data_IF_826901757813
#
_entry.id   IF_826901757813
#
_cell.length_a   1.000
_cell.length_b   1.000
_cell.length_c   1.000
_cell.angle_alpha   90.00
_cell.angle_beta   90.00
_cell.angle_gamma   90.00
#
_symmetry.space_group_name_H-M   'P 1'
#
loop_
_entity.id
_entity.type
_entity.pdbx_description
1 polymer ?
#
# COMPACT_ATOMS: atom_id res chain seq x y z
N UNK A 1 63.52 -32.19 0.11
CA UNK A 1 63.76 -31.21 0.97
C UNK A 1 63.50 -30.54 1.73
N UNK A 2 63.20 -30.98 3.19
CA UNK A 2 62.46 -30.26 4.03
C UNK A 2 63.20 -28.76 4.46
N UNK A 3 62.02 -27.91 3.61
CA UNK A 3 62.42 -26.32 3.90
C UNK A 3 62.55 -26.33 5.39
N UNK A 4 63.43 -26.11 6.11
CA UNK A 4 63.08 -26.09 7.54
C UNK A 4 63.15 -24.50 7.77
N UNK A 5 62.13 -24.40 8.89
CA UNK A 5 61.26 -22.84 9.62
C UNK A 5 62.42 -22.15 9.94
N UNK A 6 63.26 -21.13 9.28
CA UNK A 6 64.20 -19.63 9.80
C UNK A 6 63.12 -19.15 10.77
N UNK A 7 63.00 -18.40 11.31
CA UNK A 7 62.24 -17.64 12.13
C UNK A 7 62.78 -16.39 12.22
N UNK A 8 64.07 -16.35 11.18
CA UNK A 8 64.72 -14.98 11.15
C UNK A 8 64.70 -14.49 9.35
N UNK A 9 64.17 -15.38 8.60
CA UNK A 9 63.76 -15.38 7.58
C UNK A 9 62.58 -15.69 6.91
N UNK A 10 60.97 -15.56 7.48
CA UNK A 10 59.98 -16.01 7.27
C UNK A 10 59.63 -15.98 5.74
N UNK A 11 59.77 -17.15 5.05
CA UNK A 11 59.33 -16.98 3.92
C UNK A 11 57.68 -17.42 4.46
N UNK A 12 56.98 -16.57 3.57
CA UNK A 12 55.36 -16.45 3.50
C UNK A 12 54.82 -17.58 2.59
N UNK A 13 54.59 -18.88 2.08
CA UNK A 13 54.38 -19.41 1.30
C UNK A 13 52.95 -18.85 1.23
N UNK A 14 52.20 -18.39 0.03
CA UNK A 14 50.60 -18.29 -0.25
C UNK A 14 50.60 -19.80 -0.64
N UNK A 15 49.58 -20.29 0.61
CA UNK A 15 48.28 -21.36 0.23
C UNK A 15 47.24 -21.39 -0.31
N UNK A 16 46.44 -21.79 -1.24
CA UNK A 16 45.53 -21.51 -1.74
C UNK A 16 44.40 -21.24 -1.23
N UNK A 17 44.21 -21.57 -0.61
CA UNK A 17 42.90 -20.96 0.92
C UNK A 17 43.23 -19.33 1.19
N UNK A 18 44.82 -19.23 1.21
CA UNK A 18 45.18 -17.34 1.03
C UNK A 18 44.85 -16.62 0.24
N UNK A 19 44.32 -17.48 -1.18
CA UNK A 19 43.97 -16.17 -2.67
C UNK A 19 42.62 -15.38 -1.88
N UNK A 20 42.69 -14.39 -1.25
CA UNK A 20 41.41 -13.57 -1.71
C UNK A 20 41.56 -13.07 -3.01
N UNK A 21 40.38 -13.57 -3.65
CA UNK A 21 39.92 -12.79 -4.88
C UNK A 21 38.81 -12.01 -4.47
N UNK A 22 39.24 -10.98 -5.10
CA UNK A 22 38.22 -9.72 -4.63
C UNK A 22 37.12 -9.79 -5.52
N UNK A 23 35.70 -10.60 -5.18
CA UNK A 23 34.56 -10.50 -5.78
C UNK A 23 33.37 -9.32 -5.52
N UNK A 24 33.09 -9.29 -6.89
CA UNK A 24 32.78 -8.07 -6.47
C UNK A 24 30.94 -8.65 -6.35
N UNK A 25 30.43 -8.55 -5.20
CA UNK A 25 29.04 -8.59 -4.66
C UNK A 25 28.19 -7.41 -5.35
N UNK A 26 27.55 -7.98 -6.24
CA UNK A 26 26.26 -6.60 -6.10
C UNK A 26 25.43 -6.63 -5.14
N UNK A 27 25.62 -5.14 -4.56
CA UNK A 27 24.95 -4.89 -3.89
C UNK A 27 23.78 -3.92 -3.99
N UNK A 28 22.58 -4.36 -4.48
CA UNK A 28 21.29 -3.84 -5.10
C UNK A 28 21.69 -2.62 -3.88
N UNK A 29 21.50 -1.50 -4.21
CA UNK A 29 21.16 -0.16 -3.36
C UNK A 29 20.08 -0.23 -3.09
N UNK A 30 19.36 -0.01 -1.94
CA UNK A 30 18.04 0.09 -1.65
C UNK A 30 17.83 1.01 -2.48
N UNK A 31 16.96 0.88 -2.77
CA UNK A 31 15.86 2.31 -3.70
C UNK A 31 15.16 3.29 -2.33
N UNK A 32 16.11 4.10 -2.23
CA UNK A 32 15.66 5.23 -1.33
C UNK A 32 14.38 6.48 -1.28
N UNK A 33 13.97 5.84 -2.35
CA UNK A 33 12.74 6.93 -2.97
C UNK A 33 11.47 6.23 -3.04
N UNK A 34 10.41 6.63 -2.02
CA UNK A 34 9.25 5.64 -1.76
C UNK A 34 8.20 6.73 -1.93
N UNK A 35 6.63 6.03 -3.04
CA UNK A 35 5.20 6.59 -3.32
C UNK A 35 4.39 5.95 -2.58
N UNK A 36 3.61 6.65 -1.56
CA UNK A 36 2.52 6.51 -0.70
C UNK A 36 1.24 7.38 -1.59
N UNK A 37 0.55 6.40 -2.23
CA UNK A 37 -0.87 6.54 -2.77
C UNK A 37 -1.61 6.25 -2.16
N UNK A 38 -2.57 6.66 -1.99
CA UNK A 38 -4.12 6.95 -1.10
C UNK A 38 -5.39 6.96 -1.65
N UNK A 39 -5.99 6.35 -1.73
CA UNK A 39 -6.81 6.27 -2.77
C UNK A 39 -8.44 6.20 -1.93
N UNK A 40 -9.50 7.24 -1.97
CA UNK A 40 -10.60 7.08 -1.50
C UNK A 40 -11.51 6.90 -2.01
N UNK A 41 -12.21 6.24 -2.10
CA UNK A 41 -14.29 6.30 -2.57
C UNK A 41 -14.88 7.67 -1.59
N UNK A 42 -15.32 8.29 -2.22
CA UNK A 42 -16.14 9.76 -2.06
C UNK A 42 -17.42 9.55 -2.84
N UNK A 43 -18.52 8.12 -3.07
CA UNK A 43 -19.27 8.13 -3.22
C UNK A 43 -20.00 7.70 -1.79
N UNK A 44 -21.42 8.81 -1.81
CA UNK A 44 -21.60 9.02 -0.06
C UNK A 44 -22.02 9.54 0.58
N UNK A 45 -22.64 9.23 1.97
CA UNK A 45 -22.49 10.03 2.88
C UNK A 45 -21.05 9.83 3.55
N UNK A 46 -19.86 10.55 3.33
CA UNK A 46 -18.78 10.65 4.43
C UNK A 46 -18.49 11.61 5.27
N UNK A 47 -18.84 11.08 6.56
CA UNK A 47 -19.10 11.97 7.67
C UNK A 47 -17.84 12.25 8.20
N UNK A 48 -17.43 13.31 8.95
CA UNK A 48 -16.71 13.84 9.33
C UNK A 48 -15.51 13.14 10.31
N UNK A 49 -15.92 11.96 10.96
CA UNK A 49 -15.19 10.85 11.43
C UNK A 49 -14.74 10.17 10.30
N UNK A 50 -15.21 9.46 9.58
CA UNK A 50 -14.44 8.54 8.47
C UNK A 50 -12.87 9.21 7.72
N UNK A 51 -13.61 10.74 8.26
CA UNK A 51 -12.16 12.09 7.48
C UNK A 51 -11.08 11.91 8.59
N UNK A 52 -11.73 11.94 9.59
CA UNK A 52 -10.37 12.01 10.92
C UNK A 52 -9.85 10.37 10.74
N UNK A 53 -10.18 9.49 10.54
CA UNK A 53 -9.83 8.15 10.58
C UNK A 53 -8.50 8.39 9.73
N UNK A 54 -9.32 8.57 8.90
CA UNK A 54 -8.32 8.99 7.05
C UNK A 54 -6.91 9.27 7.06
N UNK A 55 -7.39 11.06 7.78
CA UNK A 55 -5.90 11.60 8.24
C UNK A 55 -5.10 10.95 9.46
N UNK A 56 -5.97 10.46 10.34
CA UNK A 56 -4.40 9.81 10.73
C UNK A 56 -4.18 8.94 10.56
N UNK A 57 -4.43 8.11 9.56
CA UNK A 57 -3.54 7.05 8.59
C UNK A 57 -3.46 7.34 8.04
N UNK A 58 -3.33 8.26 6.99
CA UNK A 58 -2.48 9.41 6.06
C UNK A 58 -1.05 9.88 6.90
N UNK A 59 -1.32 10.40 8.42
CA UNK A 59 0.02 11.18 8.74
C UNK A 59 0.78 10.21 9.84
N UNK A 60 0.39 8.94 9.90
CA UNK A 60 0.95 7.76 10.35
C UNK A 60 1.48 7.22 9.43
N UNK A 61 1.35 6.66 8.39
CA UNK A 61 2.00 5.91 7.17
C UNK A 61 2.84 6.79 6.74
N UNK A 62 2.78 8.13 6.28
CA UNK A 62 3.78 9.11 6.18
C UNK A 62 4.80 9.23 6.93
N UNK A 63 4.08 9.07 8.43
CA UNK A 63 5.54 9.32 9.45
C UNK A 63 6.81 8.23 9.25
N UNK A 64 6.03 6.87 9.16
CA UNK A 64 6.21 5.68 9.98
C UNK A 64 7.41 5.66 8.15
N UNK A 65 7.05 5.73 7.20
CA UNK A 65 7.57 5.61 5.75
C UNK A 65 9.06 6.31 5.81
N UNK A 66 8.66 7.61 6.35
CA UNK A 66 9.65 8.24 6.57
C UNK A 66 11.34 8.34 7.34
N UNK A 67 10.79 7.25 8.18
CA UNK A 67 11.70 6.46 8.63
C UNK A 67 12.68 5.47 8.26
N UNK A 68 12.32 5.30 6.86
CA UNK A 68 12.75 4.58 6.03
C UNK A 68 13.54 5.00 4.54
N UNK A 69 13.09 5.84 4.24
CA UNK A 69 13.05 6.28 2.47
C UNK A 69 13.56 7.88 2.61
N UNK A 70 14.76 8.18 2.06
CA UNK A 70 15.24 9.46 1.95
C UNK A 70 14.14 10.33 1.24
N UNK A 71 13.69 10.20 0.16
CA UNK A 71 12.72 10.71 -0.53
C UNK A 71 11.03 9.61 -0.45
N UNK A 72 10.09 10.59 0.32
CA UNK A 72 9.02 10.32 -0.10
C UNK A 72 8.08 11.13 -0.65
N UNK A 73 7.41 10.62 -1.75
CA UNK A 73 6.04 11.73 -2.25
C UNK A 73 5.29 10.62 -2.12
N UNK A 74 4.01 12.13 -1.95
CA UNK A 74 2.89 11.43 -1.89
C UNK A 74 1.83 11.42 -2.78
N UNK A 75 0.54 10.82 -2.99
CA UNK A 75 -0.51 11.01 -4.16
C UNK A 75 -1.67 10.79 -3.48
N UNK A 76 -2.66 11.43 -3.85
CA UNK A 76 -3.74 11.32 -3.54
C UNK A 76 -5.13 11.34 -4.66
N UNK A 77 -6.08 10.35 -4.44
CA UNK A 77 -6.67 10.10 -5.45
C UNK A 77 -7.88 9.48 -4.70
N UNK A 78 -9.19 10.47 -5.43
CA UNK A 78 -10.07 10.45 -4.83
C UNK A 78 -11.04 9.72 -6.53
N UNK A 79 -12.12 8.63 -6.00
CA UNK A 79 -13.36 8.32 -7.23
C UNK A 79 -14.59 8.16 -6.67
N UNK A 80 -15.41 7.63 -7.30
CA UNK A 80 -16.77 7.62 -7.10
C UNK A 80 -16.68 6.45 -8.56
N UNK A 81 -17.78 6.89 -9.64
CA UNK A 81 -17.56 6.40 -10.84
C UNK A 81 -16.16 6.57 -11.89
N UNK A 82 -15.86 7.38 -11.44
CA UNK A 82 -14.89 8.23 -12.43
C UNK A 82 -13.66 8.31 -11.47
N UNK A 83 -12.49 8.30 -11.46
CA UNK A 83 -11.05 8.98 -10.59
C UNK A 83 -10.07 9.75 -11.04
N UNK A 84 -10.07 10.34 -10.19
CA UNK A 84 -8.62 11.42 -10.61
C UNK A 84 -8.19 11.93 -9.24
N UNK A 85 -6.27 12.29 -9.97
CA UNK A 85 -5.48 12.96 -8.64
C UNK A 85 -6.36 14.41 -8.01
N UNK A 86 -6.13 14.32 -7.18
CA UNK A 86 -6.05 15.48 -6.56
C UNK A 86 -4.77 16.56 -5.27
N UNK A 87 -4.87 17.39 -5.41
CA UNK A 87 -3.15 18.24 -5.55
C UNK A 87 -2.72 17.95 -3.71
N UNK A 88 -3.77 18.38 -2.95
CA UNK A 88 -3.93 18.44 -1.51
C UNK A 88 -4.46 17.51 -0.65
N UNK A 89 -3.78 16.90 0.49
CA UNK A 89 -4.67 16.58 1.40
C UNK A 89 -5.89 17.05 1.63
N UNK A 90 -5.89 18.02 2.11
CA UNK A 90 -7.71 18.37 2.62
C UNK A 90 -8.09 18.58 1.17
N UNK A 91 -8.03 18.52 -0.07
CA UNK A 91 -9.24 18.02 -1.21
C UNK A 91 -9.36 16.38 -0.98
N UNK A 92 -8.43 16.16 -0.89
CA UNK A 92 -8.38 14.29 -0.74
C UNK A 92 -9.36 14.18 0.40
N UNK A 93 -9.56 14.76 1.83
CA UNK A 93 -10.64 14.63 2.97
C UNK A 93 -11.76 15.25 2.88
N UNK A 94 -11.92 16.47 1.84
CA UNK A 94 -13.18 17.52 1.98
C UNK A 94 -14.04 16.95 0.36
N UNK A 95 -13.25 16.31 0.05
CA UNK A 95 -14.71 15.93 -1.70
C UNK A 95 -15.32 15.23 -1.79
N UNK A 96 -16.42 15.23 -1.57
CA UNK A 96 -17.57 14.77 -1.59
C UNK A 96 -18.67 14.34 -3.42
N UNK A 97 -19.04 13.42 -3.52
CA UNK A 97 -19.66 13.34 -4.60
C UNK A 97 -20.76 12.45 -4.61
N UNK A 98 -21.79 12.53 -4.94
CA UNK A 98 -23.10 11.66 -5.06
C UNK A 98 -23.27 11.08 -6.10
N UNK A 99 -22.65 9.75 -6.02
CA UNK A 99 -22.60 8.84 -7.50
C UNK A 99 -22.37 7.64 -6.97
N UNK A 100 -22.52 6.70 -7.70
CA UNK A 100 -22.14 5.06 -7.40
C UNK A 100 -20.79 5.20 -7.52
N UNK A 101 -20.35 3.51 -7.14
CA UNK A 101 -18.55 3.73 -6.98
C UNK A 101 -18.70 2.61 -7.56
N UNK A 102 -17.41 2.99 -8.48
CA UNK A 102 -16.39 2.33 -9.44
C UNK A 102 -15.05 2.23 -8.43
N UNK A 103 -14.83 0.60 -7.84
CA UNK A 103 -13.22 0.48 -7.33
C UNK A 103 -12.11 0.52 -8.56
N UNK A 104 -12.75 -0.05 -9.57
CA UNK A 104 -11.94 -0.18 -10.75
C UNK A 104 -11.44 1.29 -11.38
N UNK A 105 -12.03 2.14 -11.20
CA UNK A 105 -11.63 3.35 -11.41
C UNK A 105 -10.69 4.35 -10.74
N UNK A 106 -10.88 4.12 -9.37
CA UNK A 106 -9.53 4.11 -8.64
C UNK A 106 -7.78 3.43 -8.63
N UNK A 107 -7.97 2.18 -9.10
CA UNK A 107 -7.08 1.36 -9.54
C UNK A 107 -6.65 1.97 -11.03
N UNK A 108 -7.45 1.66 -12.05
CA UNK A 108 -6.88 2.59 -13.53
C UNK A 108 -6.42 4.03 -13.30
N UNK A 109 -6.64 4.66 -12.12
CA UNK A 109 -5.73 6.23 -12.31
C UNK A 109 -4.47 6.01 -11.23
N UNK A 110 -4.43 5.20 -10.24
CA UNK A 110 -3.59 4.50 -9.42
C UNK A 110 -2.15 4.15 -10.57
N UNK A 111 -2.41 3.03 -11.16
CA UNK A 111 -1.79 2.48 -12.28
C UNK A 111 -1.16 3.60 -13.62
N UNK A 112 -1.97 4.33 -13.70
CA UNK A 112 -1.48 5.78 -14.85
C UNK A 112 -1.03 6.36 -13.67
N UNK A 113 -1.13 7.36 -12.55
CA UNK A 113 -0.33 7.65 -12.22
C UNK A 113 1.41 6.67 -12.14
N UNK A 114 1.47 5.60 -11.68
CA UNK A 114 2.45 5.00 -11.25
C UNK A 114 3.51 4.66 -12.64
N UNK A 115 2.44 4.40 -13.73
CA UNK A 115 3.61 4.48 -15.22
C UNK A 115 3.89 5.61 -15.68
N UNK A 116 2.91 7.03 -15.49
CA UNK A 116 3.40 7.92 -16.12
C UNK A 116 4.66 8.91 -15.39
N UNK A 117 4.74 8.58 -13.88
CA UNK A 117 5.90 9.62 -13.05
C UNK A 117 6.48 8.64 -12.15
N UNK A 118 6.22 7.41 -11.78
CA UNK A 118 6.41 6.63 -10.69
C UNK A 118 7.34 5.26 -11.02
N UNK A 119 7.97 5.17 -12.20
CA UNK A 119 8.58 3.45 -12.39
C UNK A 119 8.67 2.58 -11.81
N UNK A 120 8.28 1.61 -11.21
CA UNK A 120 8.36 1.05 -10.50
C UNK A 120 10.16 0.34 -10.08
N UNK A 121 10.63 0.91 -11.00
CA UNK A 121 12.23 0.14 -11.06
C UNK A 121 13.09 1.01 -10.29
N UNK A 122 12.52 2.49 -9.75
CA UNK A 122 12.97 3.50 -9.24
C UNK A 122 12.28 3.59 -7.61
N UNK A 123 11.17 3.56 -7.67
CA UNK A 123 10.33 3.83 -6.64
C UNK A 123 9.94 2.58 -6.11
N UNK A 124 10.08 2.62 -4.42
CA UNK A 124 9.08 1.85 -3.39
C UNK A 124 7.39 2.29 -3.31
N UNK A 125 6.61 1.27 -3.93
CA UNK A 125 5.23 2.09 -3.86
C UNK A 125 4.33 1.39 -3.26
N UNK A 126 3.43 2.35 -2.42
CA UNK A 126 2.66 1.68 -1.17
C UNK A 126 1.29 2.36 -1.67
N UNK A 127 0.23 1.17 -1.94
CA UNK A 127 -1.11 2.06 -2.27
C UNK A 127 -2.21 1.43 -0.62
N UNK A 128 -2.44 2.70 -0.69
CA UNK A 128 -3.84 2.25 0.59
C UNK A 128 -5.43 3.21 -0.07
N UNK A 129 -6.36 2.34 0.09
CA UNK A 129 -7.21 2.34 -0.55
C UNK A 129 -8.30 2.41 0.85
N UNK A 130 -9.11 3.61 0.51
CA UNK A 130 -10.43 3.52 1.78
C UNK A 130 -11.44 3.50 0.69
N UNK A 131 -12.23 2.41 1.37
CA UNK A 131 -13.62 2.48 0.68
C UNK A 131 -14.71 2.17 2.11
N UNK A 132 -16.02 2.49 1.69
CA UNK A 132 -17.08 1.87 2.92
C UNK A 132 -17.47 0.06 2.42
N UNK A 133 -16.58 0.00 1.21
CA UNK A 133 -17.01 -1.68 1.15
C UNK A 133 -17.98 -1.89 0.11
N UNK A 134 -19.17 -0.63 -0.79
CA UNK A 134 -19.24 -0.88 -1.54
C UNK A 134 -18.84 -0.56 -2.70
N UNK A 135 -18.87 -1.64 -3.66
CA UNK A 135 -18.68 -1.78 -5.29
C UNK A 135 -20.13 -1.93 -6.10
N UNK A 136 -20.23 -1.59 -7.49
CA UNK A 136 -21.36 -2.05 -8.20
C UNK A 136 -20.33 -2.84 -8.34
N UNK A 137 -21.69 -4.73 -8.17
CA UNK A 137 -21.32 -5.71 -8.52
C UNK A 137 -20.67 -5.90 -10.03
N UNK A 138 -21.00 -5.63 -10.94
CA UNK A 138 -20.64 -5.45 -12.14
C UNK A 138 -19.28 -5.02 -12.34
N UNK A 139 -18.67 -4.66 -11.29
CA UNK A 139 -17.23 -3.79 -11.48
C UNK A 139 -16.04 -4.55 -10.52
N UNK A 140 -16.84 -5.44 -9.50
CA UNK A 140 -16.12 -6.35 -8.94
C UNK A 140 -15.00 -7.06 -9.76
N UNK A 141 -15.24 -7.60 -10.70
CA UNK A 141 -14.19 -8.82 -10.87
C UNK A 141 -13.21 -8.04 -12.54
N UNK A 142 -13.94 -6.92 -13.12
CA UNK A 142 -12.65 -6.11 -13.29
C UNK A 142 -11.86 -5.25 -12.29
N UNK A 143 -12.29 -4.95 -10.98
CA UNK A 143 -11.28 -4.05 -10.26
C UNK A 143 -10.36 -4.83 -9.62
N UNK A 144 -10.70 -6.74 -9.31
CA UNK A 144 -10.21 -7.61 -8.78
C UNK A 144 -8.81 -7.93 -10.09
N UNK A 145 -9.29 -7.98 -11.08
CA UNK A 145 -7.98 -8.19 -12.35
C UNK A 145 -7.14 -7.12 -12.19
N UNK A 146 -7.84 -5.82 -12.07
CA UNK A 146 -6.22 -4.89 -12.72
C UNK A 146 -5.47 -4.73 -11.45
N UNK A 147 -6.11 -4.82 -9.91
CA UNK A 147 -5.76 -4.96 -9.05
C UNK A 147 -4.55 -6.50 -8.74
N UNK A 148 -5.25 -7.60 -9.41
CA UNK A 148 -4.33 -8.66 -9.56
C UNK A 148 -3.23 -8.41 -10.71
N UNK A 149 -3.69 -7.94 -11.34
CA UNK A 149 -2.55 -8.48 -13.02
C UNK A 149 -1.78 -6.78 -13.10
N UNK A 150 -2.41 -6.00 -12.58
CA UNK A 150 -1.46 -4.12 -12.97
C UNK A 150 -1.03 -3.84 -11.50
N UNK A 151 -1.65 -4.38 -9.87
CA UNK A 151 -1.01 -3.53 -9.27
C UNK A 151 0.12 -4.30 -8.30
N UNK A 152 -0.70 -5.22 -7.77
CA UNK A 152 0.14 -6.38 -6.62
C UNK A 152 1.46 -6.42 -7.35
N UNK A 153 1.61 -6.60 -8.97
CA UNK A 153 3.01 -6.66 -9.29
C UNK A 153 4.08 -6.08 -8.58
N UNK A 154 3.20 -4.55 -9.31
CA UNK A 154 4.67 -3.19 -9.19
C UNK A 154 5.09 -2.59 -7.48
N UNK A 155 4.10 -3.21 -6.52
CA UNK A 155 3.66 -2.12 -5.30
C UNK A 155 4.76 -3.18 -4.46
N UNK A 156 4.86 -2.07 -3.36
CA UNK A 156 5.67 -3.51 -1.73
C UNK A 156 4.54 -3.85 -1.21
N UNK A 157 3.19 -2.68 -1.09
CA UNK A 157 1.90 -3.25 -0.52
C UNK A 157 0.94 -2.28 -0.88
N UNK A 158 -0.49 -3.30 -1.02
CA UNK A 158 -1.43 -2.88 -0.85
C UNK A 158 -2.44 -3.00 -0.07
N UNK A 159 -3.15 -2.17 0.78
CA UNK A 159 -3.68 -2.07 1.83
C UNK A 159 -4.64 -1.37 1.58
N UNK A 160 -6.33 -2.30 1.97
CA UNK A 160 -7.73 -1.64 2.00
C UNK A 160 -8.67 -1.75 2.84
N UNK A 161 -8.36 -0.49 3.41
CA UNK A 161 -8.88 0.16 4.46
C UNK A 161 -10.61 0.19 4.40
N UNK A 162 -11.34 -0.93 4.79
CA UNK A 162 -12.86 -0.86 5.23
C UNK A 162 -13.40 -0.24 6.20
N UNK A 163 -13.68 1.34 5.96
CA UNK A 163 -14.38 1.81 7.18
C UNK A 163 -15.89 1.78 6.98
N UNK A 164 -16.91 1.81 8.35
CA UNK A 164 -17.85 1.58 8.69
C UNK A 164 -17.95 1.91 9.95
N UNK A 165 -18.76 3.35 9.75
CA UNK A 165 -18.76 4.05 10.95
C UNK A 165 -20.65 4.25 11.28
N UNK A 166 -21.60 3.55 12.18
CA UNK A 166 -22.79 3.52 12.35
C UNK A 166 -23.40 4.08 11.37
N UNK A 167 -23.53 3.18 10.44
CA UNK A 167 -24.67 3.07 9.28
C UNK A 167 -25.96 3.10 9.91
N UNK A 168 -26.64 4.36 9.70
CA UNK A 168 -28.17 3.63 9.47
C UNK A 168 -28.51 3.58 8.00
N UNK A 169 -28.07 1.60 7.68
CA UNK A 169 -28.72 1.59 6.30
C UNK A 169 -30.04 0.66 6.52
N UNK A 170 -31.24 1.48 6.14
CA UNK A 170 -32.47 0.26 6.09
C UNK A 170 -32.95 0.52 7.20
N UNK A 171 -32.73 1.52 8.49
CA UNK A 171 -33.29 0.99 9.48
C UNK A 171 -33.35 -0.07 10.79
N UNK A 172 -32.02 -0.51 10.39
CA UNK A 172 -31.15 -1.05 11.72
C UNK A 172 -30.23 -0.32 11.86
N UNK A 173 -29.40 -0.56 13.35
CA UNK A 173 -28.26 -0.47 14.01
C UNK A 173 -27.60 -1.43 13.36
N UNK A 174 -26.29 -1.12 12.94
CA UNK A 174 -24.85 -2.22 12.92
C UNK A 174 -25.29 -2.19 14.69
N UNK A 175 -24.86 -3.25 14.65
CA UNK A 175 -25.03 -3.68 16.68
C UNK A 175 -23.50 -2.87 17.07
N UNK A 176 -23.74 -1.94 18.18
CA UNK A 176 -22.69 -1.50 18.60
C UNK A 176 -22.04 -2.34 19.12
N UNK A 177 -20.92 -3.10 18.65
CA UNK A 177 -19.92 -3.77 18.85
C UNK A 177 -18.95 -3.24 19.32
N UNK A 178 -18.12 -2.38 18.42
CA UNK A 178 -16.92 -1.90 18.12
C UNK A 178 -16.05 -2.78 17.85
N UNK A 179 -16.21 -3.69 16.92
CA UNK A 179 -16.04 -5.05 16.20
C UNK A 179 -16.04 -5.10 14.84
N UNK A 180 -15.32 -4.96 14.09
CA UNK A 180 -15.34 -4.91 12.65
C UNK A 180 -16.33 -6.99 12.58
N UNK A 181 -17.54 -7.03 12.53
CA UNK A 181 -17.23 -8.39 12.06
C UNK A 181 -17.45 -9.31 10.94
N UNK A 182 -17.51 -8.17 9.75
CA UNK A 182 -16.90 -9.13 8.36
C UNK A 182 -16.94 -8.18 7.17
N UNK A 183 -15.70 -8.52 6.00
CA UNK A 183 -16.02 -7.52 5.18
C UNK A 183 -17.27 -7.25 4.42
N UNK A 184 -17.23 -6.34 3.82
CA UNK A 184 -18.14 -5.93 2.41
C UNK A 184 -17.69 -6.85 1.37
N UNK A 185 -18.59 -7.05 0.46
CA UNK A 185 -18.71 -8.30 -1.15
C UNK A 185 -16.52 -7.87 -1.46
N UNK A 186 -16.47 -6.40 -1.88
CA UNK A 186 -15.17 -6.55 -2.09
C UNK A 186 -14.09 -6.88 -1.66
N UNK A 187 -14.12 -6.53 -0.40
CA UNK A 187 -12.96 -6.99 0.70
C UNK A 187 -13.10 -8.59 1.28
N UNK A 188 -14.49 -9.31 0.95
CA UNK A 188 -14.36 -10.47 1.42
C UNK A 188 -13.73 -11.34 0.20
N UNK A 189 -14.01 -10.77 -1.02
CA UNK A 189 -12.98 -11.27 -2.58
C UNK A 189 -11.80 -11.09 -2.37
N UNK A 190 -11.15 -9.96 -1.71
CA UNK A 190 -10.11 -9.61 -1.53
C UNK A 190 -9.31 -10.20 -0.63
N UNK A 191 -9.60 -10.62 0.35
CA UNK A 191 -9.18 -11.51 1.44
C UNK A 191 -9.40 -13.02 1.02
N UNK A 192 -9.86 -13.17 0.44
CA UNK A 192 -10.14 -15.17 -0.07
C UNK A 192 -9.34 -15.30 -1.48
N UNK A 193 -9.21 -13.81 -2.72
CA UNK A 193 -8.28 -14.04 -3.30
C UNK A 193 -6.61 -14.26 -3.16
N UNK A 194 -6.39 -13.16 -2.10
CA UNK A 194 -4.74 -12.71 -1.89
C UNK A 194 -4.93 -13.56 -0.48
N UNK A 195 -5.33 -14.42 0.14
CA UNK A 195 -5.06 -15.07 1.19
C UNK A 195 -3.65 -15.46 1.72
N UNK A 196 -2.44 -15.88 0.15
CA UNK A 196 -1.09 -16.00 0.65
C UNK A 196 -0.59 -15.30 0.58
N UNK A 197 -0.95 -14.08 0.14
CA UNK A 197 0.06 -12.80 -0.41
C UNK A 197 0.00 -12.02 0.51
N UNK A 198 1.62 -12.15 0.81
CA UNK A 198 1.72 -11.16 2.12
C UNK A 198 1.50 -9.27 1.93
N UNK A 199 1.85 -8.97 0.96
CA UNK A 199 1.85 -7.89 0.17
C UNK A 199 0.19 -7.19 0.10
N UNK A 200 -0.65 -7.82 0.76
CA UNK A 200 -2.29 -7.56 0.46
C UNK A 200 -2.82 -7.60 2.20
N UNK A 201 -3.39 -6.38 2.55
CA UNK A 201 -3.64 -6.18 3.59
C UNK A 201 -5.33 -5.76 3.76
N UNK A 202 -5.96 -6.57 4.72
CA UNK A 202 -7.12 -5.71 4.66
C UNK A 202 -7.58 -5.42 5.99
N UNK A 203 -8.34 -4.01 6.19
CA UNK A 203 -8.84 -3.81 7.67
C UNK A 203 -9.94 -2.95 7.40
N UNK A 204 -10.88 -3.71 8.81
CA UNK A 204 -12.01 -3.24 8.89
C UNK A 204 -11.65 -1.96 10.02
N UNK A 205 -11.99 -0.58 9.67
CA UNK A 205 -11.49 0.83 10.57
C UNK A 205 -13.08 1.12 10.85
N UNK A 206 -13.02 0.97 12.79
CA UNK A 206 -14.75 1.50 13.25
C UNK A 206 -14.20 3.00 13.83
N UNK A 207 -12.93 3.13 14.29
CA UNK A 207 -12.57 4.18 14.60
C UNK A 207 -10.86 4.55 14.48
N UNK A 208 -10.56 5.67 15.37
CA UNK A 208 -9.03 5.75 14.98
C UNK A 208 -8.20 5.00 15.33
N UNK A 209 -8.24 4.53 16.34
CA UNK A 209 -7.66 3.37 17.52
C UNK A 209 -7.61 2.40 16.11
N UNK A 210 -8.21 1.80 15.49
CA UNK A 210 -8.02 0.98 14.29
C UNK A 210 -6.89 1.16 13.53
N UNK A 211 -6.32 2.38 13.26
CA UNK A 211 -5.36 2.82 12.40
C UNK A 211 -3.98 2.22 13.26
N UNK A 212 -3.69 1.82 14.55
CA UNK A 212 -2.31 1.11 15.02
C UNK A 212 -2.53 -0.57 15.44
#
# INVERSE_FOLDING_TARGET
TSGEYDPKDPKIIPIKEDKRSKSWKYVEKPQNNALLIFIRDVSGSVGQEESDIISYICFCSELWLRCFYDELETAYIVHDTVARTVPTQDEFLRLQFGGGTYISSGHLEAVRLIREKYPPDNWNIYVMYFSDGFNWQEDDERAMKILKDDIIPIVNQYAYGEITIDRWWWGQKAKDTGEFSEPGRFGSNLVKEFKNEEKVVWAGLTKVEDAF
#
